data_IF_038937411243
#
_entry.id   IF_038937411243
#
_cell.length_a   1.000
_cell.length_b   1.000
_cell.length_c   1.000
_cell.angle_alpha   90.00
_cell.angle_beta   90.00
_cell.angle_gamma   90.00
#
_symmetry.space_group_name_H-M   'P 1'
#
loop_
_entity.id
_entity.type
_entity.pdbx_description
1 polymer ?
#
# COMPACT_ATOMS: atom_id res chain seq x y z
N UNK A 1 4.43 -29.94 10.94
CA UNK A 1 4.75 -29.44 11.85
C UNK A 1 5.21 -27.76 11.88
N UNK A 2 6.07 -27.19 11.47
CA UNK A 2 6.42 -25.44 11.31
C UNK A 2 4.92 -24.82 11.16
N UNK A 3 3.92 -25.08 10.44
CA UNK A 3 2.75 -24.11 10.46
C UNK A 3 1.66 -24.25 11.43
N UNK A 4 2.05 -25.08 12.30
CA UNK A 4 1.09 -25.29 13.05
C UNK A 4 1.23 -24.78 14.64
N UNK A 5 2.90 -24.74 14.82
CA UNK A 5 3.51 -24.09 15.57
C UNK A 5 3.55 -22.30 15.79
N UNK A 6 3.42 -21.74 14.14
CA UNK A 6 3.19 -20.57 14.04
C UNK A 6 1.66 -19.55 14.11
N UNK A 7 0.76 -21.13 14.15
CA UNK A 7 -1.05 -20.57 14.26
C UNK A 7 -0.88 -20.32 15.45
N UNK A 8 -0.20 -21.47 16.07
CA UNK A 8 -0.11 -21.44 17.78
C UNK A 8 0.14 -20.54 18.37
N UNK A 9 1.36 -19.58 18.05
CA UNK A 9 1.99 -18.57 18.70
C UNK A 9 1.45 -17.25 18.22
N UNK A 10 0.50 -17.12 16.85
CA UNK A 10 -0.39 -15.94 16.97
C UNK A 10 -1.89 -16.15 17.70
N UNK A 11 -2.58 -17.49 17.84
CA UNK A 11 -2.89 -17.75 19.35
C UNK A 11 -3.16 -17.87 20.06
N UNK A 12 -1.98 -17.38 20.63
CA UNK A 12 -1.35 -17.27 22.31
C UNK A 12 -2.56 -16.23 23.08
N UNK A 13 -3.23 -16.91 23.81
CA UNK A 13 -4.22 -16.50 24.81
C UNK A 13 -3.90 -15.12 25.47
N UNK A 14 -2.51 -15.16 26.22
CA UNK A 14 -1.63 -14.19 26.94
C UNK A 14 -1.29 -13.23 25.45
N UNK A 15 -1.75 -11.90 25.26
CA UNK A 15 -1.40 -10.98 24.68
C UNK A 15 0.37 -11.15 24.76
N UNK A 16 0.37 -10.60 25.77
CA UNK A 16 2.04 -10.76 26.25
C UNK A 16 3.15 -11.81 25.57
N UNK A 17 2.47 -12.89 25.40
CA UNK A 17 3.03 -13.95 24.72
C UNK A 17 2.65 -14.11 23.27
N UNK A 18 1.45 -13.10 22.60
CA UNK A 18 1.24 -13.35 21.52
C UNK A 18 2.34 -13.26 20.34
N UNK A 19 2.89 -14.10 19.23
CA UNK A 19 3.60 -13.26 18.19
C UNK A 19 3.41 -12.07 17.83
N UNK A 20 3.94 -11.21 17.54
CA UNK A 20 3.39 -9.84 17.16
C UNK A 20 2.99 -8.62 17.82
N UNK A 21 2.94 -9.12 19.54
CA UNK A 21 2.45 -8.50 20.78
C UNK A 21 4.04 -7.77 21.41
N UNK A 22 4.82 -8.61 21.17
CA UNK A 22 6.22 -7.85 21.24
C UNK A 22 7.07 -6.75 21.40
N UNK A 23 8.15 -6.57 22.01
CA UNK A 23 8.95 -5.09 21.41
C UNK A 23 9.14 -5.29 19.83
N UNK A 24 9.15 -6.38 19.26
CA UNK A 24 9.53 -6.27 17.71
C UNK A 24 8.48 -6.16 16.88
N UNK A 25 7.27 -6.04 17.56
CA UNK A 25 6.38 -5.75 16.53
C UNK A 25 6.16 -7.05 15.73
N UNK A 26 5.62 -6.18 14.37
CA UNK A 26 5.18 -7.01 12.90
C UNK A 26 6.67 -7.25 12.76
N UNK A 27 8.48 -7.16 12.97
CA UNK A 27 9.37 -6.95 12.93
C UNK A 27 9.46 -8.98 13.18
N UNK A 28 9.03 -9.47 14.10
CA UNK A 28 9.11 -10.93 14.64
C UNK A 28 8.30 -11.70 14.26
N UNK A 29 7.19 -10.79 13.51
CA UNK A 29 6.16 -12.00 12.86
C UNK A 29 7.07 -12.25 11.39
N UNK A 30 7.59 -11.37 10.80
CA UNK A 30 8.01 -11.49 9.47
C UNK A 30 9.56 -11.99 9.38
N UNK A 31 10.24 -11.97 10.75
CA UNK A 31 11.49 -13.47 10.97
C UNK A 31 10.87 -14.52 11.31
N UNK A 32 10.03 -14.89 11.41
CA UNK A 32 9.20 -16.20 11.86
C UNK A 32 9.40 -17.02 10.49
N UNK A 33 9.90 -18.36 11.10
CA UNK A 33 10.75 -19.25 9.92
C UNK A 33 9.24 -19.99 9.34
N UNK A 34 7.90 -19.57 9.65
CA UNK A 34 7.00 -20.10 8.34
C UNK A 34 6.76 -18.82 7.20
N UNK A 35 7.81 -17.85 7.46
CA UNK A 35 7.44 -16.75 6.05
C UNK A 35 8.99 -16.36 5.99
N UNK A 36 9.71 -17.36 6.36
CA UNK A 36 11.13 -17.49 5.49
C UNK A 36 11.05 -17.16 4.37
N UNK A 37 10.40 -17.72 3.34
CA UNK A 37 10.34 -17.67 1.69
C UNK A 37 9.78 -16.62 1.73
N UNK A 38 9.32 -15.68 1.82
CA UNK A 38 8.68 -14.52 1.98
C UNK A 38 9.62 -13.03 1.57
N UNK A 39 9.47 -12.42 0.64
CA UNK A 39 10.62 -11.09 0.69
C UNK A 39 9.54 -10.02 1.00
N UNK A 40 9.15 -9.63 2.11
CA UNK A 40 8.22 -8.25 2.80
C UNK A 40 8.39 -7.56 1.78
N UNK A 41 9.96 -7.00 1.36
CA UNK A 41 9.86 -5.59 0.60
C UNK A 41 9.83 -5.33 -0.41
N UNK A 42 9.32 -6.88 -1.72
CA UNK A 42 8.74 -7.17 -2.50
C UNK A 42 7.09 -7.68 -2.47
N UNK A 43 6.73 -7.95 -1.87
CA UNK A 43 5.47 -8.08 -1.23
C UNK A 43 4.81 -6.77 -0.92
N UNK A 44 5.32 -5.75 -0.47
CA UNK A 44 4.75 -4.38 0.16
C UNK A 44 4.62 -3.58 -1.11
N UNK A 45 5.78 -4.02 -1.89
CA UNK A 45 6.01 -3.00 -3.25
C UNK A 45 5.17 -3.52 -4.52
N UNK A 46 4.35 -4.91 -4.05
CA UNK A 46 3.33 -5.04 -5.34
C UNK A 46 4.39 -6.08 -6.56
N UNK A 47 5.24 -6.27 -6.25
CA UNK A 47 6.17 -7.09 -7.46
C UNK A 47 6.74 -8.48 -7.35
N UNK A 48 5.71 -9.04 -5.99
CA UNK A 48 5.35 -10.45 -5.66
C UNK A 48 4.69 -10.92 -6.77
N UNK A 49 4.57 -12.09 -7.96
CA UNK A 49 3.40 -12.52 -8.00
C UNK A 49 2.64 -13.52 -7.75
N UNK A 50 1.10 -12.67 -7.93
CA UNK A 50 0.53 -13.95 -6.59
C UNK A 50 0.26 -15.10 -6.83
N UNK A 51 -0.12 -15.78 -5.88
CA UNK A 51 -0.36 -17.47 -6.33
C UNK A 51 -1.67 -17.68 -7.07
N UNK A 52 -2.68 -16.58 -7.30
CA UNK A 52 -4.41 -16.72 -7.74
C UNK A 52 -4.27 -15.50 -8.20
N UNK A 53 -4.85 -15.24 -9.61
CA UNK A 53 -5.14 -13.88 -10.16
C UNK A 53 -6.85 -14.59 -10.81
N UNK A 54 -7.63 -13.80 -9.68
CA UNK A 54 -8.97 -14.25 -10.32
C UNK A 54 -9.02 -13.88 -12.30
N UNK A 55 -10.22 -15.06 -12.73
CA UNK A 55 -9.97 -15.05 -14.46
C UNK A 55 -11.36 -14.09 -14.73
N UNK A 56 -11.22 -12.75 -15.12
CA UNK A 56 -12.06 -11.31 -15.24
C UNK A 56 -13.35 -11.72 -15.89
N UNK A 57 -13.30 -12.81 -17.03
CA UNK A 57 -14.48 -13.59 -17.81
C UNK A 57 -15.20 -14.58 -16.93
N UNK A 58 -14.68 -15.40 -16.01
CA UNK A 58 -14.96 -16.32 -15.23
C UNK A 58 -16.02 -15.42 -13.55
N UNK A 59 -15.44 -14.55 -13.34
CA UNK A 59 -16.20 -13.73 -12.02
C UNK A 59 -16.72 -13.13 -12.72
N UNK A 60 -17.17 -12.79 -14.01
CA UNK A 60 -18.34 -11.71 -14.84
C UNK A 60 -17.90 -10.39 -14.61
N UNK A 61 -16.60 -10.26 -13.86
CA UNK A 61 -16.34 -8.88 -13.79
C UNK A 61 -15.83 -7.73 -14.95
N UNK A 62 -15.88 -9.24 -16.38
CA UNK A 62 -15.96 -8.29 -17.29
C UNK A 62 -17.19 -7.63 -17.84
N UNK A 63 -17.57 -8.20 -17.68
CA UNK A 63 -19.40 -7.90 -18.17
C UNK A 63 -20.13 -6.73 -17.12
N UNK A 64 -19.50 -6.78 -16.08
CA UNK A 64 -19.90 -5.70 -15.06
C UNK A 64 -19.22 -3.97 -15.50
N UNK A 65 -17.87 -4.54 -15.89
CA UNK A 65 -17.24 -3.20 -16.50
C UNK A 65 -17.29 -2.79 -17.80
N UNK A 66 -17.35 -3.70 -18.07
CA UNK A 66 -17.41 -3.28 -19.95
C UNK A 66 -18.86 -3.10 -20.42
N UNK A 67 -19.31 -1.73 -19.69
CA UNK A 67 -20.72 -1.40 -20.64
C UNK A 67 -19.86 -0.25 -21.23
N UNK A 68 -21.13 -0.03 -22.50
CA UNK A 68 -20.84 0.61 -23.10
C UNK A 68 -22.22 1.87 -22.66
N UNK A 69 -21.94 3.25 -23.19
CA UNK A 69 -23.08 4.26 -23.45
C UNK A 69 -24.16 3.94 -24.63
N UNK A 70 -25.16 4.95 -24.48
CA UNK A 70 -26.65 4.75 -25.35
C UNK A 70 -26.24 4.49 -26.63
N UNK A 71 -26.74 3.45 -27.27
CA UNK A 71 -26.13 3.76 -29.09
C UNK A 71 -24.50 3.44 -29.05
N UNK A 72 -24.23 2.27 -27.92
CA UNK A 72 -22.57 1.77 -28.37
C UNK A 72 -21.73 3.12 -28.17
N UNK A 73 -22.03 4.61 -27.37
CA UNK A 73 -21.44 5.43 -27.44
C UNK A 73 -20.35 5.24 -26.44
N UNK A 74 -19.17 5.95 -26.62
CA UNK A 74 -17.73 5.96 -25.79
C UNK A 74 -18.15 6.43 -24.44
N UNK A 75 -17.95 5.36 -23.43
CA UNK A 75 -18.82 5.41 -22.21
C UNK A 75 -17.64 6.80 -21.56
N UNK A 76 -18.18 7.41 -20.09
CA UNK A 76 -17.28 8.84 -20.08
C UNK A 76 -15.90 8.87 -19.79
N UNK A 77 -15.74 7.49 -18.96
CA UNK A 77 -14.15 7.42 -18.60
C UNK A 77 -12.90 7.28 -20.18
N UNK A 78 -13.76 7.06 -21.34
CA UNK A 78 -12.95 6.94 -22.17
C UNK A 78 -12.92 8.56 -23.30
N UNK A 79 -13.57 9.26 -22.44
CA UNK A 79 -13.79 10.66 -23.05
C UNK A 79 -12.57 11.64 -22.80
N UNK A 80 -11.59 11.89 -24.09
CA UNK A 80 -10.55 12.56 -24.06
C UNK A 80 -10.58 13.96 -23.21
N UNK A 81 -11.95 14.82 -23.81
CA UNK A 81 -12.34 15.79 -23.54
C UNK A 81 -13.08 16.16 -21.94
N UNK A 82 -12.91 14.66 -21.23
CA UNK A 82 -13.44 15.08 -20.16
C UNK A 82 -12.00 14.80 -18.98
N UNK A 83 -12.05 15.77 -18.16
CA UNK A 83 -11.15 15.94 -16.89
C UNK A 83 -11.74 14.73 -16.02
N UNK A 84 -10.61 13.99 -15.53
CA UNK A 84 -11.18 12.76 -14.52
C UNK A 84 -11.61 13.29 -13.29
N UNK A 85 -12.80 12.41 -13.30
CA UNK A 85 -13.61 13.50 -11.96
C UNK A 85 -12.26 13.23 -10.45
N UNK A 86 -13.20 14.98 -9.98
CA UNK A 86 -12.38 14.56 -8.66
C UNK A 86 -12.42 13.59 -7.84
N UNK A 87 -11.41 13.58 -7.12
CA UNK A 87 -11.48 12.64 -5.81
C UNK A 87 -12.88 13.16 -5.02
N UNK A 88 -13.74 12.37 -4.10
CA UNK A 88 -14.87 12.56 -3.69
C UNK A 88 -14.46 13.43 -2.50
N UNK A 89 -15.26 14.99 -2.69
CA UNK A 89 -14.81 15.34 -1.10
C UNK A 89 -15.47 15.06 -0.48
N UNK A 90 -14.76 14.42 1.06
CA UNK A 90 -15.92 14.23 2.10
C UNK A 90 -15.86 15.30 2.89
N UNK A 91 -16.98 15.43 3.85
CA UNK A 91 -17.23 16.57 4.97
C UNK A 91 -15.70 16.38 5.34
N UNK A 92 -14.83 15.37 5.99
CA UNK A 92 -13.80 14.65 6.50
C UNK A 92 -12.37 15.67 6.11
N UNK A 93 -12.53 16.10 4.50
CA UNK A 93 -11.78 16.88 3.96
C UNK A 93 -11.19 17.75 4.55
N UNK A 94 -12.10 18.69 4.89
CA UNK A 94 -12.16 20.04 5.50
C UNK A 94 -11.66 20.29 6.98
N UNK A 95 -12.32 18.93 7.52
CA UNK A 95 -11.67 18.59 9.13
C UNK A 95 -9.96 18.80 9.23
N UNK A 96 -9.83 17.87 8.53
CA UNK A 96 -8.35 16.93 8.55
C UNK A 96 -7.08 17.67 7.75
N UNK A 97 -7.14 18.82 6.97
CA UNK A 97 -6.47 19.46 6.19
C UNK A 97 -5.73 20.26 6.99
N UNK A 98 -5.87 20.64 8.48
CA UNK A 98 -5.08 21.99 8.90
C UNK A 98 -4.13 21.85 9.69
N UNK A 99 -2.75 21.23 9.75
CA UNK A 99 -1.97 21.17 10.22
C UNK A 99 -0.62 20.38 9.44
N UNK A 100 0.04 20.99 8.61
CA UNK A 100 1.30 20.78 8.38
C UNK A 100 1.96 22.26 8.26
N UNK A 101 2.31 22.54 9.38
CA UNK A 101 3.27 23.12 9.71
C UNK A 101 5.04 22.79 9.23
N UNK A 102 5.48 22.79 8.08
CA UNK A 102 6.75 22.16 8.10
C UNK A 102 7.65 23.27 8.43
N UNK A 103 8.69 23.27 9.85
CA UNK A 103 9.78 24.40 10.36
C UNK A 103 10.65 24.06 9.56
N UNK A 104 11.04 25.22 8.43
CA UNK A 104 12.52 25.31 8.10
C UNK A 104 13.76 24.63 9.16
N UNK A 105 14.34 23.97 8.93
CA UNK A 105 16.12 24.36 9.56
C UNK A 105 16.41 25.12 8.26
N UNK A 106 17.42 25.85 8.27
CA UNK A 106 18.20 26.22 7.53
C UNK A 106 19.72 26.47 8.11
N UNK A 107 20.35 25.18 7.08
CA UNK A 107 21.45 24.78 7.61
C UNK A 107 22.57 25.60 6.71
N UNK A 108 23.26 27.07 6.75
CA UNK A 108 24.46 27.31 6.08
C UNK A 108 25.89 26.78 5.60
N UNK A 109 25.86 26.60 4.55
CA UNK A 109 27.29 25.90 4.32
C UNK A 109 27.91 26.94 3.90
N UNK A 110 29.19 27.80 3.96
CA UNK A 110 29.82 28.51 3.86
C UNK A 110 31.34 27.93 3.05
N UNK A 111 31.29 28.77 1.99
CA UNK A 111 32.81 28.62 0.68
C UNK A 111 33.96 28.31 1.54
N UNK A 112 34.67 27.96 0.70
CA UNK A 112 36.32 28.45 0.33
C UNK A 112 36.27 28.19 -0.92
N UNK A 113 37.42 29.47 -1.56
CA UNK A 113 37.93 29.49 -2.94
C UNK A 113 39.18 28.53 -2.92
N UNK A 114 39.51 28.04 -4.61
CA UNK A 114 40.73 27.93 -4.87
C UNK A 114 40.96 28.16 -5.99
N UNK A 115 42.15 29.15 -6.18
CA UNK A 115 42.70 29.62 -7.40
C UNK A 115 43.59 28.57 -7.98
N UNK A 116 43.66 29.14 -8.67
CA UNK A 116 44.97 28.77 -9.68
C UNK A 116 44.51 27.03 -10.70
N UNK A 117 45.36 26.74 -12.06
CA UNK A 117 46.17 27.50 -12.76
C UNK A 117 45.37 27.69 -14.53
#
# INVERSE_FOLDING_TARGET
MAALRSVLQLLAKDPKQRLGCQADGAAGVKAHSFFKNINFKRLEAGILEPSFVPDMIETECFSDLNVFGLQGTRPPDLDWNQPPEPPRRSLLDRIFRRHVRISSTSTTEEHPREHNS
#
